data_IF_644507743700
#
_entry.id   IF_644507743700
#
_cell.length_a   1.000
_cell.length_b   1.000
_cell.length_c   1.000
_cell.angle_alpha   90.00
_cell.angle_beta   90.00
_cell.angle_gamma   90.00
#
_symmetry.space_group_name_H-M   'P 1'
#
loop_
_entity.id
_entity.type
_entity.pdbx_description
1 polymer ?
#
# COMPACT_ATOMS: atom_id res chain seq x y z
N UNK A 1 -48.93 43.16 -4.52
CA UNK A 1 -47.99 42.48 -3.20
C UNK A 1 -47.54 41.11 -3.92
N UNK A 2 -46.16 41.55 -3.75
CA UNK A 2 -45.50 40.15 -4.37
C UNK A 2 -44.43 40.49 -3.89
N UNK A 3 -43.74 39.89 -2.81
CA UNK A 3 -42.76 39.57 -1.82
C UNK A 3 -41.77 38.48 -2.87
N UNK A 4 -40.99 39.25 -3.17
CA UNK A 4 -39.62 38.43 -3.83
C UNK A 4 -39.09 37.84 -2.52
N UNK A 5 -39.04 36.60 -1.95
CA UNK A 5 -37.78 36.09 -1.10
C UNK A 5 -36.74 36.35 -1.82
N UNK A 6 -35.95 36.75 -0.89
CA UNK A 6 -34.31 36.79 -1.18
C UNK A 6 -33.94 35.19 -1.35
N UNK A 7 -33.59 34.55 -2.17
CA UNK A 7 -32.84 33.29 -2.29
C UNK A 7 -31.56 33.06 -1.33
N UNK A 8 -31.81 32.80 0.02
CA UNK A 8 -30.50 32.94 0.43
C UNK A 8 -29.41 31.90 0.12
N UNK A 9 -28.50 32.98 -0.02
CA UNK A 9 -27.21 33.00 -0.77
C UNK A 9 -26.46 31.49 -0.16
N UNK A 10 -26.55 30.33 -0.55
CA UNK A 10 -26.03 28.95 -0.34
C UNK A 10 -24.16 28.78 0.48
N UNK A 11 -24.34 28.83 1.46
CA UNK A 11 -22.59 29.00 1.76
C UNK A 11 -21.61 27.73 1.06
N UNK A 12 -20.66 28.37 0.59
CA UNK A 12 -19.58 28.19 0.20
C UNK A 12 -19.19 26.48 0.12
N UNK A 13 -19.71 25.54 -0.61
CA UNK A 13 -19.20 24.30 -0.45
C UNK A 13 -18.05 23.85 -1.19
N UNK A 14 -17.35 22.70 0.06
CA UNK A 14 -16.04 22.45 -0.40
C UNK A 14 -16.06 20.93 -0.52
N UNK A 15 -15.44 20.34 -1.69
CA UNK A 15 -15.82 18.93 -2.42
C UNK A 15 -14.12 17.89 -1.38
N UNK A 16 -14.42 16.65 -1.59
CA UNK A 16 -13.90 16.11 -0.70
C UNK A 16 -12.59 16.22 -1.84
N UNK A 17 -11.07 16.91 -1.67
CA UNK A 17 -10.46 16.49 -2.58
C UNK A 17 -9.71 15.75 -3.00
N UNK A 18 -9.70 14.36 -2.26
CA UNK A 18 -8.24 13.33 -2.09
C UNK A 18 -9.12 12.54 -3.23
N UNK A 19 -10.48 12.37 -3.44
CA UNK A 19 -10.90 11.48 -4.16
C UNK A 19 -11.56 12.38 -5.25
N UNK A 20 -11.69 13.43 -5.07
CA UNK A 20 -12.39 14.16 -6.72
C UNK A 20 -11.13 13.77 -8.09
N UNK A 21 -11.75 13.42 -9.06
CA UNK A 21 -11.32 12.90 -10.48
C UNK A 21 -12.22 13.39 -11.29
N UNK A 22 -11.64 14.18 -12.34
CA UNK A 22 -12.63 14.56 -13.35
C UNK A 22 -12.03 13.76 -14.49
N UNK A 23 -13.03 12.69 -15.26
CA UNK A 23 -13.19 12.26 -16.54
C UNK A 23 -14.38 12.28 -17.36
N UNK A 24 -13.98 11.96 -18.67
CA UNK A 24 -14.92 12.10 -19.66
C UNK A 24 -16.06 11.15 -19.17
N UNK A 25 -17.31 11.27 -19.88
CA UNK A 25 -18.41 10.50 -19.55
C UNK A 25 -18.06 8.83 -19.74
N UNK A 26 -17.38 8.73 -20.73
CA UNK A 26 -16.63 7.53 -21.39
C UNK A 26 -16.87 6.19 -20.56
N UNK A 27 -17.02 4.96 -20.67
CA UNK A 27 -16.34 4.00 -20.03
C UNK A 27 -14.85 3.82 -19.75
N UNK A 28 -14.39 4.03 -20.75
CA UNK A 28 -12.65 4.36 -20.14
C UNK A 28 -12.26 5.37 -19.22
N UNK A 29 -13.26 6.75 -19.86
CA UNK A 29 -12.62 7.11 -18.32
C UNK A 29 -13.13 7.17 -17.21
N UNK A 30 -14.45 6.76 -17.20
CA UNK A 30 -14.68 6.04 -15.88
C UNK A 30 -13.60 5.30 -15.45
N UNK A 31 -12.97 4.48 -16.19
CA UNK A 31 -12.04 2.65 -15.88
C UNK A 31 -11.17 3.62 -15.56
N UNK A 32 -10.78 4.89 -16.16
CA UNK A 32 -9.39 5.36 -15.86
C UNK A 32 -9.49 6.22 -14.24
N UNK A 33 -10.26 6.53 -13.82
CA UNK A 33 -10.77 7.01 -13.04
C UNK A 33 -10.48 6.50 -11.40
N UNK A 34 -11.53 4.94 -12.11
CA UNK A 34 -11.36 4.05 -10.86
C UNK A 34 -9.50 3.79 -10.66
N UNK A 35 -8.92 3.16 -11.70
CA UNK A 35 -7.85 3.05 -11.67
C UNK A 35 -6.99 4.06 -10.85
N UNK A 36 -6.50 5.60 -11.02
CA UNK A 36 -6.62 5.98 -10.22
C UNK A 36 -7.05 6.40 -8.43
N UNK A 37 -8.18 5.91 -8.21
CA UNK A 37 -8.11 5.38 -6.72
C UNK A 37 -8.00 4.25 -6.36
N UNK A 38 -7.49 3.49 -7.13
CA UNK A 38 -7.41 2.18 -6.66
C UNK A 38 -5.44 2.10 -5.17
N UNK A 39 -4.86 3.07 -5.80
CA UNK A 39 -3.84 3.26 -4.31
C UNK A 39 -4.60 3.70 -2.87
N UNK A 40 -5.45 4.67 -3.20
CA UNK A 40 -5.75 5.25 -2.06
C UNK A 40 -6.89 3.96 -1.14
N UNK A 41 -7.95 3.26 -1.95
CA UNK A 41 -8.67 2.29 -1.81
C UNK A 41 -7.54 1.08 -1.58
N UNK A 42 -6.51 0.75 -1.63
CA UNK A 42 -5.20 -0.34 -0.85
C UNK A 42 -5.11 0.22 0.40
N UNK A 43 -5.05 1.51 0.69
CA UNK A 43 -4.94 2.03 2.04
C UNK A 43 -6.00 1.08 3.25
N UNK A 44 -7.45 1.35 2.65
CA UNK A 44 -8.78 1.32 2.91
C UNK A 44 -8.40 -1.01 3.15
N UNK A 45 -8.00 -1.57 2.07
CA UNK A 45 -7.57 -2.85 1.87
C UNK A 45 -6.40 -3.00 2.99
N UNK A 46 -5.53 -2.38 3.15
CA UNK A 46 -4.78 -2.61 3.98
C UNK A 46 -4.99 -2.85 5.27
N UNK A 47 -5.86 -1.83 5.62
CA UNK A 47 -6.31 -1.85 7.30
C UNK A 47 -7.24 -3.13 7.50
N UNK A 48 -8.02 -3.72 6.37
CA UNK A 48 -8.55 -4.77 6.34
C UNK A 48 -7.70 -5.77 6.49
N UNK A 49 -6.72 -6.13 5.96
CA UNK A 49 -5.95 -7.01 5.89
C UNK A 49 -5.00 -7.65 7.02
N UNK A 50 -4.52 -6.23 7.80
CA UNK A 50 -3.30 -6.01 9.04
C UNK A 50 -4.63 -6.55 10.05
N UNK A 51 -5.91 -6.24 10.22
CA UNK A 51 -7.00 -6.70 11.10
C UNK A 51 -7.31 -7.56 11.20
N UNK A 52 -7.64 -8.60 9.93
CA UNK A 52 -7.99 -10.06 9.70
C UNK A 52 -6.48 -10.94 9.84
N UNK A 53 -5.96 -10.30 8.81
CA UNK A 53 -4.39 -11.52 8.60
C UNK A 53 -3.24 -11.09 10.16
N UNK A 54 -3.25 -9.73 10.72
CA UNK A 54 -2.48 -9.53 11.79
C UNK A 54 -1.15 -9.71 11.20
N UNK A 55 -0.82 -10.13 9.92
CA UNK A 55 0.92 -10.25 10.00
C UNK A 55 1.29 -8.59 9.55
N UNK A 56 2.89 -9.08 10.61
CA UNK A 56 3.39 -7.68 10.92
C UNK A 56 4.29 -7.26 9.49
N UNK A 57 4.43 -8.05 8.65
CA UNK A 57 4.82 -7.82 7.14
C UNK A 57 3.76 -7.26 6.47
N UNK A 58 2.46 -7.22 6.54
CA UNK A 58 1.13 -6.58 5.79
C UNK A 58 1.25 -5.30 6.71
N UNK A 59 1.21 -5.08 7.83
CA UNK A 59 1.51 -3.78 8.85
C UNK A 59 2.96 -2.81 8.56
N UNK A 60 3.94 -3.53 8.02
CA UNK A 60 5.15 -2.68 7.53
C UNK A 60 5.04 -2.65 6.12
N UNK A 61 4.35 -3.04 5.09
CA UNK A 61 4.04 -2.65 4.09
C UNK A 61 2.94 -1.54 3.96
N UNK A 62 2.33 -1.25 4.97
CA UNK A 62 0.90 -0.20 5.48
C UNK A 62 1.67 0.60 5.48
N UNK A 63 2.83 0.48 6.88
CA UNK A 63 3.47 1.66 7.32
C UNK A 63 4.59 2.40 5.91
N UNK A 64 4.89 1.42 5.67
CA UNK A 64 5.88 2.27 4.51
C UNK A 64 5.03 2.72 3.23
N UNK A 65 3.82 2.48 3.03
CA UNK A 65 3.31 3.15 2.00
C UNK A 65 2.58 4.85 2.64
N UNK A 66 2.89 4.77 3.43
CA UNK A 66 2.32 5.96 4.09
C UNK A 66 3.28 6.56 4.08
N UNK A 67 4.92 6.04 4.59
CA UNK A 67 5.87 7.04 4.72
C UNK A 67 6.44 7.57 3.43
N UNK A 68 5.84 6.36 2.28
CA UNK A 68 6.29 6.83 0.89
C UNK A 68 4.92 7.92 0.50
N UNK A 69 4.16 8.09 0.59
CA UNK A 69 3.58 9.27 0.69
C UNK A 69 3.67 10.13 1.17
N UNK A 70 4.04 10.44 2.62
CA UNK A 70 5.01 11.47 3.16
C UNK A 70 6.42 11.81 2.43
N UNK A 71 6.98 11.03 1.86
CA UNK A 71 7.96 11.07 0.76
C UNK A 71 7.40 12.14 -0.62
N UNK A 72 6.73 11.31 -0.76
CA UNK A 72 5.93 12.01 -2.08
C UNK A 72 6.08 13.43 -1.79
N UNK A 73 4.88 13.76 -0.99
CA UNK A 73 4.56 15.53 0.07
C UNK A 73 6.20 16.09 0.35
N UNK A 74 6.54 15.46 0.34
CA UNK A 74 8.33 16.15 0.50
C UNK A 74 8.65 16.76 -0.27
N UNK A 75 8.24 15.90 -1.08
CA UNK A 75 9.60 15.73 -2.57
C UNK A 75 8.52 16.93 -3.57
N UNK A 76 7.69 16.92 -3.53
CA UNK A 76 6.52 17.99 -4.11
C UNK A 76 7.04 19.55 -3.87
N UNK A 77 6.89 19.73 -2.26
CA UNK A 77 6.92 20.57 -1.61
C UNK A 77 8.56 21.47 -1.76
N UNK A 78 9.57 20.37 -2.32
CA UNK A 78 11.01 20.56 -2.51
C UNK A 78 11.10 21.08 -3.69
N UNK A 79 10.27 20.00 -5.02
CA UNK A 79 10.49 19.98 -6.37
C UNK A 79 9.74 21.67 -6.95
N UNK A 80 8.75 21.85 -6.33
CA UNK A 80 7.81 22.47 -6.71
C UNK A 80 7.21 22.85 -8.22
N UNK A 81 7.27 21.75 -8.76
CA UNK A 81 7.27 22.21 -10.60
C UNK A 81 5.82 22.13 -10.67
N UNK A 82 4.92 22.68 -11.65
CA UNK A 82 3.97 23.18 -12.30
C UNK A 82 2.92 21.73 -12.65
N UNK A 83 2.02 21.57 -12.99
CA UNK A 83 0.87 20.62 -13.43
C UNK A 83 1.01 20.77 -14.98
N UNK A 84 1.09 19.73 -16.14
CA UNK A 84 1.55 20.14 -17.03
C UNK A 84 -0.13 20.89 -17.91
N UNK A 85 -1.19 20.67 -17.24
CA UNK A 85 -2.01 21.29 -17.81
C UNK A 85 -2.90 22.32 -16.95
N UNK A 86 -2.35 23.62 -16.47
CA UNK A 86 -2.78 23.99 -15.11
C UNK A 86 -4.34 25.33 -15.07
N UNK A 87 -4.64 25.25 -16.60
CA UNK A 87 -5.86 26.03 -17.14
C UNK A 87 -7.01 25.20 -16.95
N UNK A 88 -6.67 23.51 -16.82
CA UNK A 88 -7.98 22.85 -16.43
C UNK A 88 -8.35 23.01 -15.27
N UNK A 89 -9.40 23.47 -14.95
CA UNK A 89 -9.76 23.62 -13.16
C UNK A 89 -9.94 22.26 -12.30
N UNK A 90 -10.12 21.54 -13.22
CA UNK A 90 -9.64 19.68 -12.34
C UNK A 90 -8.73 19.25 -12.04
N UNK A 91 -7.35 19.76 -12.68
CA UNK A 91 -6.17 19.13 -12.54
C UNK A 91 -5.62 19.86 -10.68
N UNK A 92 -6.22 21.01 -10.63
CA UNK A 92 -5.70 21.75 -9.13
C UNK A 92 -4.59 22.20 -8.79
N UNK A 93 -4.63 23.22 -7.67
CA UNK A 93 -3.20 23.95 -8.06
C UNK A 93 -1.72 23.18 -7.04
N UNK A 94 -2.22 22.05 -7.16
CA UNK A 94 -0.79 21.50 -6.49
C UNK A 94 0.24 21.01 -7.12
N UNK A 95 1.41 20.59 -6.60
CA UNK A 95 2.78 20.83 -7.17
C UNK A 95 2.82 19.11 -8.68
N UNK A 96 3.31 19.32 -9.37
CA UNK A 96 3.09 18.04 -10.40
C UNK A 96 4.41 17.06 -10.44
N UNK A 97 5.37 17.49 -9.43
CA UNK A 97 6.63 16.75 -9.34
C UNK A 97 6.96 15.92 -8.42
N UNK A 98 6.85 14.80 -7.52
CA UNK A 98 6.80 13.52 -8.58
C UNK A 98 5.05 13.11 -8.97
N UNK A 99 4.45 12.61 -9.67
CA UNK A 99 3.51 11.98 -9.22
C UNK A 99 3.22 10.71 -8.41
N UNK A 100 2.53 10.83 -7.25
CA UNK A 100 2.00 9.95 -6.04
C UNK A 100 1.59 8.99 -6.42
N UNK A 101 0.91 8.89 -7.64
CA UNK A 101 0.12 7.89 -7.46
C UNK A 101 0.71 6.53 -8.01
N UNK A 102 1.69 7.31 -9.42
CA UNK A 102 2.61 6.24 -10.49
C UNK A 102 3.83 5.83 -8.61
N UNK A 103 4.20 6.87 -8.01
CA UNK A 103 5.06 6.63 -6.75
C UNK A 103 4.36 5.62 -6.08
N UNK A 104 3.06 5.35 -5.52
CA UNK A 104 2.64 4.60 -4.71
C UNK A 104 2.14 3.32 -5.56
N UNK A 105 2.03 3.19 -6.82
CA UNK A 105 2.06 1.75 -7.50
C UNK A 105 3.49 1.24 -7.73
N UNK A 106 4.39 2.20 -7.95
CA UNK A 106 5.71 1.34 -8.01
C UNK A 106 6.24 0.94 -6.64
N UNK A 107 5.91 1.96 -6.03
CA UNK A 107 6.51 1.67 -4.31
C UNK A 107 5.78 0.07 -3.98
N UNK A 108 4.60 -0.72 -4.10
CA UNK A 108 3.87 -1.74 -3.36
C UNK A 108 4.63 -2.49 -4.76
N UNK A 109 4.40 -2.38 -5.88
CA UNK A 109 5.05 -3.00 -6.75
C UNK A 109 6.78 -3.67 -6.55
N UNK A 110 7.55 -2.50 -6.26
CA UNK A 110 8.41 -3.43 -5.96
C UNK A 110 8.82 -4.05 -4.62
N UNK A 111 8.25 -3.62 -3.64
CA UNK A 111 8.05 -4.69 -2.25
C UNK A 111 7.08 -5.99 -2.58
N UNK A 112 6.25 -5.97 -3.30
CA UNK A 112 5.48 -7.35 -3.44
C UNK A 112 6.59 -7.99 -4.53
N UNK A 113 7.32 -7.79 -5.44
CA UNK A 113 8.23 -8.58 -6.17
C UNK A 113 9.56 -8.86 -4.92
N UNK A 114 9.60 -8.05 -4.55
CA UNK A 114 10.78 -8.57 -2.94
C UNK A 114 10.32 -9.80 -2.14
N UNK A 115 8.77 -9.57 -1.87
CA UNK A 115 8.25 -10.56 -1.03
C UNK A 115 8.18 -11.38 -1.30
N UNK A 116 7.61 -11.54 -3.05
CA UNK A 116 7.46 -12.83 -3.73
C UNK A 116 8.94 -13.93 -3.39
N UNK A 117 10.05 -13.00 -4.19
CA UNK A 117 11.17 -13.36 -4.22
C UNK A 117 11.74 -14.49 -3.16
N UNK A 118 10.74 -13.61 -1.80
CA UNK A 118 11.62 -14.42 -0.52
C UNK A 118 10.30 -15.29 -0.36
N UNK A 119 9.60 -15.94 -0.83
CA UNK A 119 8.19 -16.82 -0.17
C UNK A 119 8.89 -18.32 -0.44
N UNK A 120 10.09 -18.48 -0.62
CA UNK A 120 10.60 -20.14 -0.25
C UNK A 120 11.36 -19.97 1.11
N UNK A 121 12.12 -19.07 0.98
CA UNK A 121 12.44 -18.93 2.37
C UNK A 121 12.15 -18.37 3.25
N UNK A 122 10.67 -18.03 3.35
CA UNK A 122 9.91 -18.06 4.67
C UNK A 122 9.26 -18.95 4.86
N UNK A 123 8.77 -19.73 3.71
CA UNK A 123 7.82 -20.92 4.29
C UNK A 123 9.01 -22.55 3.74
N UNK A 124 9.97 -22.75 3.97
CA UNK A 124 10.82 -23.68 3.69
C UNK A 124 10.31 -25.01 3.82
N UNK A 125 10.03 -25.24 5.36
CA UNK A 125 9.16 -26.35 5.41
C UNK A 125 8.41 -26.95 4.84
N UNK A 126 7.37 -26.34 4.30
CA UNK A 126 6.52 -26.39 3.44
C UNK A 126 6.60 -26.41 1.79
N UNK A 127 7.53 -26.37 1.60
CA UNK A 127 8.18 -26.04 0.21
C UNK A 127 8.78 -27.58 0.10
N UNK A 128 9.45 -28.55 1.32
CA UNK A 128 9.81 -29.28 1.63
C UNK A 128 9.01 -30.47 1.14
N UNK A 129 7.95 -30.16 1.52
CA UNK A 129 6.42 -31.37 2.15
C UNK A 129 5.40 -30.95 0.24
N UNK A 130 5.84 -30.50 -0.40
CA UNK A 130 5.37 -30.35 -1.68
C UNK A 130 5.55 -31.09 -2.90
N UNK A 131 4.86 -31.83 -3.51
CA UNK A 131 5.03 -32.64 -4.76
C UNK A 131 4.90 -31.64 -5.87
N UNK A 132 6.07 -31.96 -6.97
CA UNK A 132 6.29 -31.29 -8.08
C UNK A 132 5.10 -30.12 -8.68
N UNK A 133 4.12 -31.27 -9.31
CA UNK A 133 2.73 -30.74 -9.74
C UNK A 133 2.32 -29.30 -8.27
N UNK A 134 2.13 -29.33 -7.04
CA UNK A 134 2.02 -28.12 -6.27
C UNK A 134 3.15 -27.41 -6.67
N UNK A 135 3.99 -27.91 -6.40
CA UNK A 135 5.21 -26.44 -6.74
C UNK A 135 5.02 -25.68 -8.35
N UNK A 136 4.95 -26.46 -9.14
CA UNK A 136 4.40 -25.78 -10.48
C UNK A 136 3.59 -24.89 -10.26
N UNK A 137 2.49 -25.42 -9.46
CA UNK A 137 1.02 -24.45 -9.67
C UNK A 137 1.71 -23.06 -8.65
N UNK A 138 2.14 -23.43 -7.92
CA UNK A 138 2.41 -21.77 -6.99
C UNK A 138 2.80 -20.85 -7.80
N UNK A 139 3.91 -21.29 -8.55
CA UNK A 139 4.83 -20.79 -9.46
C UNK A 139 4.31 -20.06 -10.30
N UNK A 140 3.38 -20.96 -11.49
CA UNK A 140 2.47 -20.21 -11.87
C UNK A 140 1.28 -19.00 -11.55
N UNK A 141 0.48 -19.24 -10.30
CA UNK A 141 0.03 -18.51 -9.41
C UNK A 141 0.41 -17.00 -8.89
N UNK A 142 2.29 -17.26 -8.51
CA UNK A 142 2.88 -16.19 -8.22
C UNK A 142 2.82 -15.62 -9.24
N UNK A 143 3.24 -15.85 -10.05
CA UNK A 143 3.54 -15.26 -11.35
C UNK A 143 2.53 -14.31 -12.05
N UNK A 144 1.24 -15.29 -12.03
CA UNK A 144 -0.19 -14.23 -12.00
C UNK A 144 -0.46 -13.18 -11.51
N UNK A 145 0.20 -13.09 -10.10
CA UNK A 145 -0.12 -12.48 -9.01
C UNK A 145 0.84 -10.89 -9.16
N UNK A 146 2.34 -11.33 -9.65
CA UNK A 146 3.06 -10.29 -9.55
C UNK A 146 2.84 -9.71 -11.30
N UNK A 147 2.77 -10.38 -12.40
CA UNK A 147 2.11 -10.41 -13.65
C UNK A 147 0.76 -8.72 -13.44
N UNK A 148 -0.40 -9.47 -12.55
CA UNK A 148 -1.01 -8.51 -12.25
C UNK A 148 -0.96 -7.42 -11.60
N UNK A 149 0.00 -7.23 -10.71
CA UNK A 149 0.81 -6.28 -9.73
C UNK A 149 1.29 -4.80 -10.65
N UNK A 150 1.91 -5.93 -11.76
CA UNK A 150 2.96 -5.09 -12.20
C UNK A 150 2.17 -3.95 -13.48
N UNK A 151 1.14 -5.41 -14.43
CA UNK A 151 0.18 -4.55 -15.10
C UNK A 151 -0.83 -3.21 -14.55
N UNK A 152 -1.06 -3.92 -12.88
CA UNK A 152 -1.97 -2.11 -12.12
C UNK A 152 -1.20 -1.36 -12.10
N UNK A 153 0.49 -1.24 -11.67
CA UNK A 153 0.97 -0.38 -10.93
C UNK A 153 1.20 0.46 -12.58
N UNK A 154 1.49 0.04 -13.60
CA UNK A 154 1.40 0.51 -15.12
C UNK A 154 0.09 1.38 -15.30
N UNK A 155 -1.11 0.59 -15.70
CA UNK A 155 -2.38 1.10 -15.61
C UNK A 155 -2.42 2.25 -14.23
N UNK A 156 -2.40 2.61 -13.53
CA UNK A 156 -2.20 3.60 -12.38
C UNK A 156 -1.59 4.47 -12.69
N UNK A 157 0.05 4.37 -13.07
CA UNK A 157 0.60 5.60 -13.74
C UNK A 157 -0.22 5.84 -15.03
N UNK A 158 -0.91 5.48 -16.03
CA UNK A 158 -1.04 5.70 -17.80
C UNK A 158 -2.04 6.65 -16.99
N UNK A 159 -2.92 6.13 -16.30
CA UNK A 159 -4.41 6.52 -16.44
C UNK A 159 -4.10 8.27 -15.55
N UNK A 160 -3.29 8.69 -15.46
CA UNK A 160 -2.10 10.17 -14.90
C UNK A 160 -2.03 10.78 -15.89
N UNK A 161 -2.04 10.05 -16.80
CA UNK A 161 -1.41 10.63 -18.09
C UNK A 161 -2.50 10.73 -19.15
N UNK A 162 -3.27 10.16 -19.19
CA UNK A 162 -4.65 9.74 -19.86
C UNK A 162 -5.74 10.83 -19.26
N UNK A 163 -5.27 10.73 -18.40
CA UNK A 163 -6.23 12.17 -17.60
C UNK A 163 -5.93 13.27 -17.50
N UNK A 164 -5.06 13.54 -18.00
CA UNK A 164 -3.93 15.03 -18.06
C UNK A 164 -3.90 15.53 -16.63
N UNK A 165 -3.73 14.55 -15.58
CA UNK A 165 -3.31 15.03 -14.40
C UNK A 165 -1.55 14.83 -14.37
N UNK A 166 -0.51 14.46 -15.18
CA UNK A 166 0.44 14.71 -14.91
C UNK A 166 1.39 14.21 -16.54
N UNK A 167 2.60 14.82 -16.44
CA UNK A 167 3.51 14.67 -17.54
C UNK A 167 4.18 13.35 -18.01
N UNK A 168 4.71 12.49 -18.53
CA UNK A 168 5.22 12.07 -18.80
C UNK A 168 6.91 11.73 -17.73
N UNK A 169 7.27 12.97 -17.96
CA UNK A 169 8.67 12.81 -17.30
C UNK A 169 8.68 12.97 -15.37
N UNK A 170 6.75 13.72 -14.93
CA UNK A 170 6.37 13.70 -13.85
C UNK A 170 5.85 12.04 -13.27
N UNK A 171 5.40 11.24 -14.27
CA UNK A 171 5.44 10.29 -13.79
C UNK A 171 6.49 8.79 -13.47
N UNK A 172 7.44 9.41 -14.83
CA UNK A 172 8.46 8.46 -14.76
C UNK A 172 9.56 8.85 -13.35
N UNK A 173 9.40 9.63 -13.08
CA UNK A 173 9.96 10.52 -11.69
C UNK A 173 9.22 10.15 -10.55
N UNK A 174 8.54 9.96 -10.51
CA UNK A 174 7.11 9.02 -9.65
C UNK A 174 7.53 7.75 -9.49
N UNK A 175 7.24 6.95 -10.61
CA UNK A 175 7.54 5.94 -10.96
C UNK A 175 9.18 5.09 -10.14
N UNK A 176 10.34 5.87 -10.77
CA UNK A 176 11.67 5.23 -10.25
C UNK A 176 11.66 5.56 -8.43
N UNK A 177 11.01 7.02 -8.23
CA UNK A 177 11.20 7.08 -6.39
C UNK A 177 9.97 6.29 -6.19
N UNK A 178 8.95 5.28 -6.47
CA UNK A 178 8.22 4.54 -5.56
C UNK A 178 9.40 3.60 -5.62
N UNK A 179 10.29 2.89 -7.13
CA UNK A 179 10.08 1.84 -7.03
C UNK A 179 11.47 1.44 -6.43
N UNK A 180 12.24 2.83 -5.90
CA UNK A 180 13.67 2.51 -5.17
C UNK A 180 13.01 2.65 -3.65
N UNK A 181 12.38 3.42 -3.19
CA UNK A 181 11.60 3.40 -2.33
C UNK A 181 11.06 2.17 -1.43
N UNK A 182 10.13 1.47 -2.12
CA UNK A 182 9.70 0.03 -2.12
C UNK A 182 10.84 -1.11 -1.33
N UNK A 183 11.71 -0.84 -2.65
CA UNK A 183 12.65 -1.92 -3.20
C UNK A 183 13.55 -2.11 -1.47
N UNK A 184 14.38 -0.52 -0.80
CA UNK A 184 14.70 0.11 -0.10
C UNK A 184 14.13 -0.33 1.13
N UNK A 185 12.73 -0.42 1.08
CA UNK A 185 11.83 -0.75 2.46
C UNK A 185 11.72 -1.91 2.54
N UNK A 186 11.60 -2.60 1.35
CA UNK A 186 11.21 -4.13 1.43
C UNK A 186 12.47 -4.97 1.93
N UNK A 187 14.00 -4.19 1.44
CA UNK A 187 15.32 -4.59 1.91
C UNK A 187 15.73 -4.65 3.69
N UNK A 188 15.14 -3.13 4.06
CA UNK A 188 15.40 -2.97 5.44
C UNK A 188 14.09 -4.19 6.61
N UNK A 189 13.16 -3.63 6.27
CA UNK A 189 11.93 -4.23 7.04
C UNK A 189 11.71 -5.81 7.17
N UNK A 190 12.23 -6.48 5.55
CA UNK A 190 11.76 -7.81 5.26
C UNK A 190 13.04 -8.65 5.15
N UNK A 191 13.83 -7.70 4.36
CA UNK A 191 15.02 -9.10 3.81
C UNK A 191 16.37 -9.07 4.88
N UNK A 192 16.95 -7.80 5.52
CA UNK A 192 18.00 -7.76 6.29
C UNK A 192 17.55 -8.38 7.45
N UNK A 193 16.02 -8.24 8.09
CA UNK A 193 16.04 -8.53 9.24
C UNK A 193 15.74 -9.95 9.68
N UNK A 194 15.61 -10.43 8.39
CA UNK A 194 15.44 -12.29 7.91
C UNK A 194 16.79 -12.96 7.80
N UNK A 195 17.42 -12.32 7.18
CA UNK A 195 19.42 -12.90 6.68
C UNK A 195 19.81 -12.50 7.85
N UNK A 196 20.40 -11.16 8.29
CA UNK A 196 20.90 -10.57 9.55
C UNK A 196 20.02 -10.62 10.52
N UNK A 197 19.29 -11.11 11.65
CA UNK A 197 18.44 -10.84 12.52
C UNK A 197 18.97 -10.26 13.44
N UNK A 198 20.33 -10.18 13.94
CA UNK A 198 21.27 -9.56 15.20
C UNK A 198 21.53 -7.85 14.09
N UNK A 199 21.34 -7.68 12.97
CA UNK A 199 21.67 -6.29 12.90
C UNK A 199 20.27 -5.01 13.01
N UNK A 200 20.97 -4.00 12.88
CA UNK A 200 20.11 -2.81 13.74
C UNK A 200 18.78 -3.35 12.86
N UNK A 201 18.65 -3.06 11.54
CA UNK A 201 16.92 -3.66 11.23
C UNK A 201 16.12 -4.52 11.74
N UNK A 202 17.12 -5.53 11.69
CA UNK A 202 16.71 -7.03 12.39
C UNK A 202 16.05 -7.00 13.94
N UNK A 203 17.12 -6.14 14.54
CA UNK A 203 16.52 -5.65 15.67
C UNK A 203 15.36 -5.03 16.27
N UNK A 204 15.58 -3.97 15.39
CA UNK A 204 13.81 -3.39 15.52
C UNK A 204 12.47 -4.00 15.06
N UNK A 205 12.60 -4.67 13.77
CA UNK A 205 11.86 -5.52 13.45
C UNK A 205 11.34 -6.51 14.30
N UNK A 206 12.37 -7.00 15.32
CA UNK A 206 12.27 -8.03 16.32
C UNK A 206 11.37 -7.23 17.41
N UNK A 207 11.55 -6.45 18.19
CA UNK A 207 11.35 -5.37 18.60
C UNK A 207 9.61 -4.70 18.24
N UNK A 208 9.30 -4.49 16.68
CA UNK A 208 8.25 -4.77 16.76
C UNK A 208 7.16 -5.75 16.70
N UNK A 209 7.75 -6.84 16.44
CA UNK A 209 7.04 -7.95 16.37
C UNK A 209 6.75 -8.34 17.62
N UNK A 210 7.28 -8.21 18.61
CA UNK A 210 7.19 -8.73 20.06
C UNK A 210 6.33 -7.28 20.51
N UNK A 211 6.57 -6.56 20.35
CA UNK A 211 5.19 -5.65 20.65
C UNK A 211 3.64 -5.89 19.80
N UNK A 212 3.70 -6.11 18.84
CA UNK A 212 2.63 -6.94 17.79
C UNK A 212 2.22 -7.90 18.19
N UNK A 213 2.95 -9.32 18.80
CA UNK A 213 2.28 -10.09 19.14
C UNK A 213 1.71 -10.27 20.86
N UNK A 214 2.63 -9.14 21.40
CA UNK A 214 2.41 -8.34 23.06
C UNK A 214 1.21 -7.88 22.91
N UNK A 215 0.99 -6.89 22.07
CA UNK A 215 -0.74 -6.55 22.03
C UNK A 215 -1.84 -7.71 21.33
N UNK A 216 -1.37 -8.53 20.85
CA UNK A 216 -2.38 -9.36 19.95
C UNK A 216 -2.32 -9.28 18.70
N UNK A 217 -1.84 -8.23 18.12
CA UNK A 217 -2.13 -7.70 16.56
C UNK A 217 -3.60 -6.59 17.10
N UNK A 218 -4.48 -6.65 15.76
CA UNK A 218 -5.14 -5.78 16.02
C UNK A 218 -6.48 -6.41 15.25
N UNK A 219 -8.15 -6.35 15.81
CA UNK A 219 -8.85 -7.53 15.70
C UNK A 219 -8.91 -7.97 16.70
N UNK A 220 -10.41 -8.39 16.83
CA UNK A 220 -10.92 -9.11 18.06
C UNK A 220 -10.79 -10.86 18.07
N UNK A 221 -10.92 -11.74 18.84
CA UNK A 221 -10.95 -13.42 18.76
C UNK A 221 -11.62 -13.89 17.81
N UNK A 222 -10.97 -14.54 17.26
CA UNK A 222 -10.80 -15.40 15.80
C UNK A 222 -11.53 -14.80 14.61
N UNK A 223 -11.18 -13.58 14.45
CA UNK A 223 -11.65 -12.62 13.62
C UNK A 223 -11.28 -12.86 12.11
N UNK A 224 -11.32 -13.42 11.38
CA UNK A 224 -10.84 -13.58 10.42
C UNK A 224 -10.18 -15.22 9.74
N UNK A 225 -10.35 -15.81 11.55
CA UNK A 225 -9.79 -17.64 11.32
C UNK A 225 -8.48 -16.77 11.55
N UNK A 226 -7.58 -15.65 12.14
CA UNK A 226 -6.31 -15.72 13.11
C UNK A 226 -6.80 -15.86 14.49
N UNK A 227 -6.23 -16.72 15.40
CA UNK A 227 -6.20 -17.19 16.64
C UNK A 227 -5.60 -15.86 17.38
N UNK A 228 -6.38 -15.20 18.85
CA UNK A 228 -5.82 -14.34 19.41
C UNK A 228 -6.36 -12.69 18.88
N UNK A 229 -6.58 -11.99 19.46
CA UNK A 229 -6.86 -10.15 19.15
C UNK A 229 -6.80 -9.36 20.00
N UNK A 230 -6.46 -8.01 19.70
CA UNK A 230 -6.81 -6.99 20.35
C UNK A 230 -6.28 -7.21 21.77
N UNK A 231 -5.77 -6.91 22.94
CA UNK A 231 -5.76 -6.99 24.20
C UNK A 231 -5.98 -8.50 24.82
N UNK A 232 -5.34 -9.16 23.48
CA UNK A 232 -5.13 -10.67 24.04
C UNK A 232 -4.00 -11.12 24.01
N UNK A 233 -3.12 -10.71 24.09
CA UNK A 233 -1.50 -10.95 23.83
C UNK A 233 -0.99 -11.30 25.21
N UNK A 234 0.45 -11.49 25.51
CA UNK A 234 0.67 -12.03 26.78
C UNK A 234 0.89 -10.37 27.72
N UNK A 235 0.76 -9.20 26.70
CA UNK A 235 0.67 -8.02 27.65
C UNK A 235 -0.68 -7.63 28.81
N UNK A 236 -1.47 -9.01 28.27
CA UNK A 236 -2.78 -8.59 29.01
C UNK A 236 -2.98 -9.92 29.99
N UNK A 237 -1.99 -10.50 30.22
CA UNK A 237 -2.05 -12.03 31.10
C UNK A 237 -2.51 -13.15 30.58
N UNK A 238 -2.94 -13.04 28.75
CA UNK A 238 -2.89 -14.31 27.89
C UNK A 238 -1.65 -14.97 27.75
N UNK A 239 -1.46 -16.04 28.95
CA UNK A 239 -0.76 -16.98 28.52
C UNK A 239 -0.64 -18.01 28.34
N UNK A 240 -1.52 -17.88 26.75
CA UNK A 240 -0.76 -19.51 26.01
C UNK A 240 0.02 -19.89 25.86
N UNK A 241 0.43 -21.19 26.91
CA UNK A 241 1.31 -21.95 27.28
C UNK A 241 1.50 -23.15 26.01
N UNK A 242 0.16 -23.04 25.02
CA UNK A 242 0.78 -23.48 24.01
C UNK A 242 1.30 -23.05 22.62
N UNK A 243 1.68 -21.71 22.63
CA UNK A 243 1.49 -20.87 21.54
C UNK A 243 2.78 -20.54 21.22
N UNK A 244 3.81 -20.80 21.97
CA UNK A 244 5.11 -20.37 22.36
C UNK A 244 5.75 -21.29 21.44
N UNK A 245 5.83 -22.85 21.77
CA UNK A 245 5.85 -24.06 21.15
C UNK A 245 5.72 -23.83 19.80
N UNK A 246 4.48 -23.93 19.36
CA UNK A 246 3.67 -24.04 17.76
C UNK A 246 4.61 -22.79 16.96
N UNK A 247 5.22 -21.70 17.57
CA UNK A 247 5.57 -20.69 16.40
C UNK A 247 7.03 -20.94 16.37
N UNK A 248 7.79 -21.23 17.73
CA UNK A 248 9.72 -21.86 17.72
C UNK A 248 9.69 -23.05 16.75
N UNK A 249 8.79 -24.01 16.91
CA UNK A 249 8.28 -25.01 15.62
C UNK A 249 8.85 -24.79 14.36
#
# INVERSE_FOLDING_TARGET
MGSLTAAAAVPAQKHFALTHIVYDASPLGALLALLSLSPIFLFVAYFALVVFGRRLSLLLLAAGSVANEALSLALKRALRAPRPFPHLAHVGHGYGMPSSHAQAGAFVLAWGVGYAMSLDARYSRAAGARGQRAEAMRRVRVGIYLFGLAAWSVAVAYSRYALRYHSIPQIAAGYAVGLVAGAAWYVLTEHIARTAPESIPGRIRRSIEWLWIGLGGIGGWQLGGAEGGWLEGWMFGVHDAEHIERKAQ
#
